data_IF_811648234276
#
_entry.id   IF_811648234276
#
_cell.length_a   1.000
_cell.length_b   1.000
_cell.length_c   1.000
_cell.angle_alpha   90.00
_cell.angle_beta   90.00
_cell.angle_gamma   90.00
#
_symmetry.space_group_name_H-M   'P 1'
#
loop_
_entity.id
_entity.type
_entity.pdbx_description
1 polymer ?
#
# COMPACT_ATOMS: atom_id res chain seq x y z
N UNK A 1 11.96 -11.16 8.66
CA UNK A 1 13.32 -10.33 7.41
C UNK A 1 13.21 -11.09 6.00
N UNK A 2 13.10 -10.91 4.56
CA UNK A 2 12.73 -11.53 3.99
C UNK A 2 14.08 -11.60 2.96
N UNK A 3 14.28 -12.87 2.65
CA UNK A 3 15.46 -12.97 1.66
C UNK A 3 16.08 -13.12 -0.19
N UNK A 4 15.26 -11.79 -0.44
CA UNK A 4 15.22 -11.24 -1.23
C UNK A 4 15.17 -11.70 -2.68
N UNK A 5 14.69 -13.40 -2.92
CA UNK A 5 14.83 -14.25 -3.94
C UNK A 5 13.52 -14.00 -4.68
N UNK A 6 12.36 -14.02 -4.08
CA UNK A 6 10.55 -13.75 -4.45
C UNK A 6 10.14 -12.23 -4.18
N UNK A 7 9.82 -11.43 -4.48
CA UNK A 7 9.24 -10.17 -4.17
C UNK A 7 8.06 -9.94 -3.36
N UNK A 8 8.26 -9.69 -2.37
CA UNK A 8 7.21 -9.76 -1.78
C UNK A 8 5.68 -8.79 -1.77
N UNK A 9 4.56 -9.17 -1.28
CA UNK A 9 3.26 -8.81 -1.28
C UNK A 9 2.68 -7.77 -0.21
N UNK A 10 2.45 -6.48 -0.58
CA UNK A 10 2.53 -5.21 0.58
C UNK A 10 1.17 -5.47 0.06
N UNK A 11 0.47 -5.46 1.46
CA UNK A 11 -1.16 -5.13 1.44
C UNK A 11 -1.41 -4.26 2.25
N UNK A 12 -2.21 -2.85 1.62
CA UNK A 12 -2.31 -1.46 1.99
C UNK A 12 -3.56 -1.02 2.33
N UNK A 13 -4.14 -1.22 3.12
CA UNK A 13 -4.90 -1.00 3.37
C UNK A 13 -6.54 0.22 3.14
N UNK A 14 -7.12 0.59 3.10
CA UNK A 14 -8.44 1.75 3.11
C UNK A 14 -8.28 2.52 4.36
N UNK A 15 -9.02 3.37 4.29
CA UNK A 15 -9.76 4.08 5.45
C UNK A 15 -10.38 3.39 6.72
N UNK A 16 -10.16 3.60 7.70
CA UNK A 16 -10.37 2.53 8.75
C UNK A 16 -9.86 1.45 8.76
N UNK A 17 -8.43 1.24 8.24
CA UNK A 17 -8.18 -0.33 7.56
C UNK A 17 -6.89 -0.21 9.27
N UNK A 18 -6.67 -0.98 9.71
CA UNK A 18 -5.70 -1.99 10.53
C UNK A 18 -4.79 -3.06 10.00
N UNK A 19 -3.59 -2.69 10.81
CA UNK A 19 -2.34 -3.83 10.33
C UNK A 19 -2.51 -5.24 11.34
N UNK A 20 -2.02 -6.00 11.03
CA UNK A 20 -1.96 -7.43 11.69
C UNK A 20 -1.91 -7.31 13.35
N UNK A 21 -2.46 -7.91 13.46
CA UNK A 21 -2.59 -8.11 15.11
C UNK A 21 -3.53 -6.90 16.07
N UNK A 22 -3.87 -5.59 14.89
CA UNK A 22 -4.70 -4.64 15.70
C UNK A 22 -6.24 -5.15 15.68
N UNK A 23 -7.16 -4.65 16.75
CA UNK A 23 -8.29 -4.71 17.02
C UNK A 23 -8.32 -6.41 17.37
N UNK A 24 -8.31 -6.66 18.45
CA UNK A 24 -8.37 -7.90 18.90
C UNK A 24 -8.13 -9.30 18.01
N UNK A 25 -7.12 -9.04 17.51
CA UNK A 25 -7.04 -10.00 16.48
C UNK A 25 -7.66 -10.08 15.12
N UNK A 26 -8.22 -9.25 14.83
CA UNK A 26 -9.02 -9.33 13.57
C UNK A 26 -8.06 -8.76 12.48
N UNK A 27 -8.74 -9.54 11.53
CA UNK A 27 -7.81 -9.26 9.90
C UNK A 27 -8.61 -8.23 8.99
N UNK A 28 -7.60 -7.01 8.88
CA UNK A 28 -8.60 -6.25 7.94
C UNK A 28 -8.89 -7.11 6.56
N UNK A 29 -7.39 -7.83 6.03
CA UNK A 29 -7.40 -8.58 4.53
C UNK A 29 -8.23 -9.97 4.96
N UNK A 30 -9.34 -9.82 6.22
CA UNK A 30 -9.69 -11.49 6.22
C UNK A 30 -8.82 -12.68 6.28
N UNK A 31 -7.39 -12.49 6.40
CA UNK A 31 -6.53 -14.41 6.68
C UNK A 31 -5.71 -14.03 5.53
N UNK A 32 -6.02 -13.23 4.45
CA UNK A 32 -4.86 -13.04 3.20
C UNK A 32 -3.90 -13.13 3.59
N UNK A 33 -3.37 -12.68 4.51
CA UNK A 33 -1.73 -12.22 4.72
C UNK A 33 -1.38 -13.60 5.57
N UNK A 34 -2.64 -14.73 5.83
CA UNK A 34 -1.94 -15.78 5.89
C UNK A 34 -1.80 -16.83 4.85
N UNK A 35 -2.05 -16.76 3.61
CA UNK A 35 -2.20 -17.31 2.54
C UNK A 35 -0.64 -17.83 2.35
N UNK A 36 0.37 -16.81 2.63
CA UNK A 36 1.50 -16.41 2.14
C UNK A 36 2.91 -16.19 2.85
N UNK A 37 4.15 -16.34 3.10
CA UNK A 37 4.92 -16.24 4.32
C UNK A 37 5.15 -14.89 3.79
N UNK A 38 5.18 -14.33 2.82
CA UNK A 38 6.13 -13.20 2.30
C UNK A 38 5.44 -11.98 2.18
N UNK A 39 3.60 -11.82 2.52
CA UNK A 39 2.89 -11.25 3.00
C UNK A 39 3.17 -10.09 3.84
N UNK A 40 3.14 -8.74 3.42
CA UNK A 40 3.08 -7.80 4.78
C UNK A 40 2.07 -7.02 4.78
N UNK A 41 1.71 -6.55 5.81
CA UNK A 41 0.57 -5.66 6.16
C UNK A 41 0.72 -4.29 7.45
N UNK A 42 1.31 -3.49 6.78
CA UNK A 42 1.49 -2.35 7.66
C UNK A 42 0.46 -1.65 7.81
N UNK A 43 0.57 -1.12 9.05
CA UNK A 43 -0.62 -0.45 9.96
C UNK A 43 0.04 1.53 9.55
N UNK A 44 -0.47 1.83 8.88
CA UNK A 44 -0.43 3.37 8.31
C UNK A 44 -1.34 3.98 8.85
N UNK A 45 -2.11 3.96 10.05
CA UNK A 45 -2.88 5.19 10.42
C UNK A 45 -4.32 4.94 9.71
N UNK A 46 -5.60 5.08 10.41
CA UNK A 46 -6.52 4.58 9.27
C UNK A 46 -7.32 6.15 9.07
N UNK A 47 -6.72 6.70 9.56
CA UNK A 47 -7.41 8.34 9.45
C UNK A 47 -6.32 9.50 8.87
N UNK A 48 -5.41 8.86 8.37
CA UNK A 48 -3.81 9.72 8.35
C UNK A 48 -3.93 10.20 6.63
N UNK A 49 -3.28 11.24 6.42
CA UNK A 49 -3.03 11.51 4.72
C UNK A 49 -2.73 10.38 3.73
N UNK A 50 -2.83 10.40 2.60
CA UNK A 50 -2.43 9.87 1.60
C UNK A 50 -1.18 10.42 1.58
N UNK A 51 -0.58 10.93 1.91
CA UNK A 51 1.20 12.00 1.70
C UNK A 51 1.64 10.71 3.01
N UNK A 52 0.90 11.13 4.13
CA UNK A 52 1.24 10.41 5.29
C UNK A 52 1.36 8.91 5.35
N UNK A 53 0.40 8.47 4.88
CA UNK A 53 0.45 6.93 5.13
C UNK A 53 1.59 5.91 3.33
N UNK A 54 2.29 7.20 2.50
CA UNK A 54 2.64 6.94 1.38
C UNK A 54 4.38 6.32 2.36
N UNK A 55 4.58 7.95 3.22
CA UNK A 55 5.98 8.43 3.73
C UNK A 55 5.75 6.98 4.66
N UNK A 56 4.94 6.88 5.65
CA UNK A 56 5.26 5.52 6.55
C UNK A 56 5.04 4.65 5.90
N UNK A 57 4.79 4.39 4.71
CA UNK A 57 4.57 2.55 3.95
C UNK A 57 6.34 2.79 3.40
N UNK A 58 6.76 3.31 3.15
CA UNK A 58 8.30 3.73 2.75
C UNK A 58 9.24 3.13 3.82
N UNK A 59 9.29 4.12 5.13
CA UNK A 59 10.16 3.80 6.17
C UNK A 59 9.40 2.33 7.17
N UNK A 60 8.14 1.90 6.47
CA UNK A 60 7.61 0.35 7.11
C UNK A 60 8.63 -0.45 6.68
N UNK A 61 9.11 -0.36 4.79
CA UNK A 61 9.99 -1.43 4.46
C UNK A 61 11.42 -1.40 4.66
N UNK A 62 11.79 -0.17 4.09
CA UNK A 62 13.03 0.23 4.59
C UNK A 62 13.74 0.57 6.03
N UNK A 63 12.91 1.34 6.88
CA UNK A 63 13.32 1.16 8.08
C UNK A 63 14.08 2.75 8.33
N UNK A 64 14.00 2.92 9.51
CA UNK A 64 14.45 4.58 10.12
C UNK A 64 13.10 5.24 10.45
N UNK A 65 13.35 6.56 10.67
CA UNK A 65 12.33 7.30 11.32
C UNK A 65 11.30 7.64 9.86
N UNK A 66 10.07 7.59 10.05
CA UNK A 66 9.56 8.55 9.28
C UNK A 66 9.56 9.91 9.00
N UNK A 67 10.10 10.61 8.14
CA UNK A 67 9.84 11.61 7.42
C UNK A 67 8.73 12.41 6.52
N UNK A 68 8.11 12.96 7.75
CA UNK A 68 6.79 13.56 6.99
C UNK A 68 7.04 14.92 5.90
N UNK A 69 8.20 15.03 5.96
CA UNK A 69 8.85 16.27 5.28
C UNK A 69 8.66 17.34 6.06
N UNK A 70 9.34 18.81 5.91
CA UNK A 70 9.60 20.01 6.88
C UNK A 70 8.17 20.51 6.01
N UNK A 71 8.26 21.19 4.95
CA UNK A 71 7.47 22.10 4.17
C UNK A 71 6.02 21.07 4.51
N UNK A 72 5.83 19.82 4.38
CA UNK A 72 4.45 19.65 4.51
C UNK A 72 3.80 19.24 5.62
N UNK A 73 4.50 19.00 6.74
CA UNK A 73 4.34 19.15 7.94
C UNK A 73 3.89 21.08 8.33
N UNK A 74 4.71 21.66 8.12
CA UNK A 74 4.33 23.12 8.54
C UNK A 74 3.08 23.67 8.17
N UNK A 75 3.21 22.94 6.46
CA UNK A 75 1.37 23.67 6.12
C UNK A 75 0.37 23.23 6.66
N UNK A 76 0.58 21.64 6.81
CA UNK A 76 -0.81 21.37 7.68
C UNK A 76 -0.93 21.07 9.23
N UNK A 77 0.27 21.49 9.29
CA UNK A 77 0.44 22.01 11.04
C UNK A 77 0.48 20.76 11.93
N UNK A 78 1.36 19.81 11.72
CA UNK A 78 1.99 18.61 12.67
C UNK A 78 3.45 18.28 12.47
N UNK A 79 3.43 17.32 13.17
CA UNK A 79 4.62 17.09 13.24
C UNK A 79 5.95 16.55 12.22
N UNK A 80 6.85 17.05 12.20
CA UNK A 80 7.50 16.29 10.39
C UNK A 80 8.00 15.11 10.74
N UNK A 81 8.51 14.74 11.72
CA UNK A 81 8.68 12.65 12.15
C UNK A 81 7.69 12.26 13.43
N UNK A 82 7.63 11.08 12.68
CA UNK A 82 6.73 10.05 12.90
C UNK A 82 7.12 8.76 13.82
N UNK A 83 6.64 7.62 13.27
CA UNK A 83 7.25 6.28 14.33
C UNK A 83 8.47 6.04 13.54
N UNK A 84 9.18 5.62 14.73
CA UNK A 84 10.76 5.34 14.11
C UNK A 84 10.92 3.41 14.67
N UNK A 85 11.06 3.09 13.23
CA UNK A 85 11.31 1.51 12.83
C UNK A 85 12.76 1.25 12.76
N UNK A 86 13.55 0.45 13.83
CA UNK A 86 14.14 0.16 14.45
C UNK A 86 15.20 -0.22 13.02
N UNK A 87 14.23 -1.48 12.53
CA UNK A 87 14.49 -2.58 11.53
C UNK A 87 13.43 -2.10 10.74
N UNK A 88 13.68 -2.08 8.96
CA UNK A 88 12.68 -1.92 8.07
C UNK A 88 11.88 -3.94 7.91
N UNK A 89 10.83 -3.65 7.45
CA UNK A 89 10.14 -5.20 7.19
C UNK A 89 10.83 -5.78 6.03
N UNK A 90 11.47 -4.90 5.28
CA UNK A 90 12.12 -5.26 3.91
C UNK A 90 13.23 -4.17 3.73
N UNK A 91 14.15 -4.47 4.45
CA UNK A 91 15.13 -3.22 4.07
C UNK A 91 15.94 -3.14 3.21
N UNK A 92 16.77 -4.21 2.29
CA UNK A 92 17.08 -4.71 0.82
C UNK A 92 15.95 -3.64 -0.14
N UNK A 93 14.66 -3.58 0.32
CA UNK A 93 13.81 -3.05 -1.06
C UNK A 93 14.50 -2.02 -2.34
N UNK A 94 14.83 -2.41 -3.24
CA UNK A 94 15.30 -1.20 -4.37
C UNK A 94 15.21 -1.93 -5.43
N UNK A 95 15.87 -1.51 -6.52
CA UNK A 95 15.30 -2.23 -7.92
C UNK A 95 15.87 -3.78 -8.07
N UNK A 96 16.63 -4.31 -7.62
CA UNK A 96 17.12 -5.45 -8.08
C UNK A 96 16.21 -6.26 -6.56
N UNK A 97 15.60 -5.84 -5.74
CA UNK A 97 14.79 -6.38 -4.74
C UNK A 97 12.86 -5.75 -4.97
N UNK A 98 12.73 -5.21 -5.87
CA UNK A 98 11.40 -4.93 -5.95
C UNK A 98 10.28 -5.57 -5.05
N UNK A 99 8.95 -5.09 -4.97
CA UNK A 99 7.59 -5.51 -4.14
C UNK A 99 6.58 -5.34 -5.25
N UNK A 100 5.46 -6.39 -4.42
CA UNK A 100 4.35 -5.83 -5.17
C UNK A 100 3.47 -5.57 -4.33
N UNK A 101 2.67 -4.57 -4.87
CA UNK A 101 1.63 -3.79 -3.78
C UNK A 101 0.11 -4.00 -4.53
N UNK A 102 -0.77 -4.34 -3.32
CA UNK A 102 -2.31 -4.33 -3.24
C UNK A 102 -2.71 -3.68 -2.67
N UNK A 103 -3.66 -2.49 -2.63
CA UNK A 103 -4.10 -1.83 -2.21
C UNK A 103 -5.40 -1.90 -2.20
N UNK A 104 -6.67 -1.53 -1.08
CA UNK A 104 -7.38 -1.94 -1.15
C UNK A 104 -8.40 -0.16 -0.46
N UNK A 105 -9.13 0.27 -1.43
CA UNK A 105 -10.33 1.01 -1.58
C UNK A 105 -8.88 2.66 -1.37
N UNK A 106 -8.70 3.03 -0.49
CA UNK A 106 -7.63 4.42 -0.33
C UNK A 106 -6.48 4.16 -0.51
N UNK A 107 -6.17 2.85 0.11
CA UNK A 107 -4.52 2.32 -0.44
C UNK A 107 -4.29 2.24 -1.56
N UNK A 108 -5.21 2.10 -2.61
CA UNK A 108 -4.31 1.98 -3.97
C UNK A 108 -3.56 3.34 -4.01
N UNK A 109 -4.60 4.36 -3.88
CA UNK A 109 -4.17 5.89 -4.06
C UNK A 109 -2.50 5.95 -3.23
N UNK A 110 -2.47 5.67 -1.95
CA UNK A 110 -1.82 5.12 -1.51
C UNK A 110 -0.14 5.52 -1.92
N UNK A 111 -0.25 3.89 -2.34
CA UNK A 111 0.28 3.02 -3.26
C UNK A 111 1.08 4.12 -4.87
N UNK A 112 0.11 5.02 -5.17
CA UNK A 112 0.34 5.68 -6.65
C UNK A 112 1.41 6.53 -6.23
N UNK A 113 0.75 7.21 -5.13
CA UNK A 113 1.45 8.17 -4.36
C UNK A 113 3.05 7.78 -4.10
N UNK A 114 3.02 7.28 -3.40
CA UNK A 114 4.61 6.18 -3.22
C UNK A 114 5.21 5.29 -4.26
N UNK A 115 4.72 5.01 -5.37
CA UNK A 115 5.37 5.09 -6.49
C UNK A 115 5.93 6.06 -7.48
N UNK A 116 4.93 7.34 -7.34
CA UNK A 116 5.59 9.07 -7.88
C UNK A 116 6.87 9.09 -6.56
N UNK A 117 6.54 9.18 -6.15
CA UNK A 117 7.51 9.89 -4.48
C UNK A 117 8.75 9.07 -4.88
N UNK A 118 8.73 8.01 -5.21
CA UNK A 118 10.19 6.84 -5.04
C UNK A 118 10.79 7.45 -6.76
N UNK A 119 10.04 7.50 -8.11
CA UNK A 119 10.79 8.55 -9.05
C UNK A 119 10.89 9.50 -8.82
N UNK A 120 10.46 11.42 -8.06
CA UNK A 120 11.13 11.64 -7.40
C UNK A 120 12.14 12.33 -6.90
N UNK A 121 12.42 11.04 -5.85
CA UNK A 121 13.30 10.59 -5.25
C UNK A 121 12.72 11.74 -3.95
N UNK A 122 11.57 11.71 -3.58
CA UNK A 122 11.35 12.50 -2.55
C UNK A 122 11.64 12.27 -0.96
N UNK A 123 12.71 11.13 -0.83
CA UNK A 123 13.09 11.00 0.39
C UNK A 123 14.74 10.66 0.75
N UNK A 124 14.76 12.08 1.82
CA UNK A 124 16.16 12.35 1.92
C UNK A 124 16.73 11.28 2.19
N UNK A 125 18.24 10.78 1.65
CA UNK A 125 19.02 10.15 2.46
C UNK A 125 19.19 8.34 1.54
N UNK A 126 18.14 8.63 0.65
CA UNK A 126 17.64 7.50 -0.61
C UNK A 126 17.44 8.36 -1.89
N UNK A 127 18.97 8.77 -2.27
CA UNK A 127 18.66 9.36 -3.56
C UNK A 127 18.73 8.12 -5.10
N UNK A 128 18.65 7.49 -4.84
CA UNK A 128 18.67 6.08 -5.85
C UNK A 128 17.34 5.30 -6.16
N UNK A 129 16.17 6.36 -5.32
CA UNK A 129 15.10 5.20 -5.50
C UNK A 129 14.70 5.50 -6.73
N UNK A 130 13.99 4.76 -7.28
CA UNK A 130 13.05 4.56 -8.41
C UNK A 130 11.96 4.31 -9.01
N UNK A 131 10.93 4.40 -9.20
CA UNK A 131 9.74 3.38 -10.02
C UNK A 131 9.73 2.14 -9.65
N UNK A 132 10.39 1.42 -10.57
CA UNK A 132 11.08 0.69 -10.58
C UNK A 132 11.73 -0.37 -9.39
N UNK A 133 11.09 0.14 -8.27
CA UNK A 133 11.37 -0.70 -6.86
C UNK A 133 9.83 -1.50 -6.61
N UNK A 134 9.07 -0.76 -7.56
CA UNK A 134 7.73 -1.02 -7.24
C UNK A 134 6.96 -2.21 -8.94
N UNK A 135 7.22 -3.57 -8.59
CA UNK A 135 6.56 -4.83 -9.76
C UNK A 135 5.28 -4.37 -9.97
N UNK A 136 4.45 -4.29 -9.28
CA UNK A 136 3.05 -4.24 -9.79
C UNK A 136 2.17 -3.34 -8.86
N UNK A 137 1.09 -2.58 -8.84
CA UNK A 137 -0.20 -2.11 -8.51
C UNK A 137 -1.22 -2.89 -8.63
N UNK A 138 -1.49 -3.58 -7.42
CA UNK A 138 -3.16 -4.34 -8.22
C UNK A 138 -4.18 -3.54 -6.88
N UNK A 139 -4.91 -2.94 -7.43
CA UNK A 139 -6.13 -2.00 -6.88
C UNK A 139 -7.20 -2.93 -6.70
N UNK A 140 -8.04 -3.31 -5.74
CA UNK A 140 -8.87 -4.04 -5.02
C UNK A 140 -10.37 -2.79 -4.21
N UNK A 141 -11.51 -2.34 -5.46
CA UNK A 141 -12.13 -1.34 -4.86
C UNK A 141 -11.40 -0.22 -4.70
N UNK A 142 -10.39 0.60 -4.91
CA UNK A 142 -9.66 1.83 -5.22
C UNK A 142 -10.46 3.05 -5.46
N UNK A 143 -10.62 4.00 -4.60
CA UNK A 143 -11.09 5.24 -4.78
C UNK A 143 -10.46 5.81 -5.97
N UNK A 144 -10.05 6.02 -7.33
CA UNK A 144 -8.84 6.27 -7.47
C UNK A 144 -9.14 7.66 -8.12
N UNK A 145 -10.38 7.90 -8.21
CA UNK A 145 -11.74 9.00 -8.34
C UNK A 145 -12.22 9.87 -7.59
N UNK A 146 -12.16 9.59 -6.00
CA UNK A 146 -12.86 9.93 -5.31
C UNK A 146 -14.04 9.04 -5.40
N UNK A 147 -14.95 8.95 -4.22
CA UNK A 147 -16.30 8.74 -4.18
C UNK A 147 -17.20 9.92 -3.61
N UNK A 148 -18.74 9.41 -4.32
CA UNK A 148 -19.61 10.97 -3.86
C UNK A 148 -20.07 10.10 -2.51
N UNK A 149 -19.75 8.90 -1.82
CA UNK A 149 -20.06 8.61 -0.28
C UNK A 149 -19.14 10.00 0.59
N UNK A 150 -18.34 10.40 -0.34
CA UNK A 150 -17.37 11.37 1.07
C UNK A 150 -18.21 12.65 0.83
N UNK A 151 -18.78 13.02 -0.34
CA UNK A 151 -20.18 14.35 -0.10
C UNK A 151 -21.26 13.85 0.31
N UNK A 152 -22.01 12.86 -0.01
CA UNK A 152 -23.39 12.48 0.88
C UNK A 152 -23.29 12.13 2.27
N UNK A 153 -22.22 11.89 2.94
CA UNK A 153 -21.96 12.45 4.54
C UNK A 153 -21.73 13.12 4.66
N UNK A 154 -21.40 14.58 4.30
CA UNK A 154 -21.79 16.04 4.99
C UNK A 154 -20.43 16.52 4.92
N UNK A 155 -19.17 15.37 4.54
CA UNK A 155 -17.36 15.74 4.28
C UNK A 155 -16.96 16.84 3.62
N UNK A 156 -16.95 17.88 4.26
CA UNK A 156 -16.45 18.82 3.45
C UNK A 156 -14.52 19.20 3.91
N UNK A 157 -14.52 18.57 5.30
CA UNK A 157 -13.38 18.11 6.23
C UNK A 157 -13.65 16.81 6.98
N UNK A 158 -12.91 15.50 6.92
CA UNK A 158 -12.96 14.83 7.77
C UNK A 158 -14.11 14.80 8.65
N UNK A 159 -14.63 13.43 8.46
CA UNK A 159 -15.70 12.12 9.12
C UNK A 159 -16.04 11.30 8.91
N UNK A 160 -15.93 10.21 8.77
CA UNK A 160 -16.42 9.17 7.55
C UNK A 160 -17.55 8.12 8.00
N UNK A 161 -18.11 7.46 6.31
CA UNK A 161 -19.14 6.39 6.33
C UNK A 161 -18.24 5.39 5.73
N UNK A 162 -18.21 4.28 6.49
CA UNK A 162 -18.12 2.95 5.60
C UNK A 162 -18.29 2.02 5.89
N UNK A 163 -19.86 1.23 5.94
CA UNK A 163 -19.70 0.04 6.50
C UNK A 163 -19.89 -1.70 5.88
N UNK A 164 -19.42 -1.35 4.70
CA UNK A 164 -19.55 -2.34 3.90
C UNK A 164 -18.20 -3.25 4.03
N UNK A 165 -17.16 -2.89 3.92
CA UNK A 165 -15.84 -4.12 4.02
C UNK A 165 -15.61 -4.53 5.85
N UNK A 166 -16.36 -3.66 6.66
CA UNK A 166 -15.89 -4.20 8.06
C UNK A 166 -17.47 -5.12 8.19
N UNK A 167 -18.50 -5.04 7.62
CA UNK A 167 -19.77 -6.26 7.67
C UNK A 167 -19.52 -7.24 7.01
N UNK A 168 -18.58 -7.49 5.71
CA UNK A 168 -17.88 -8.37 5.74
C UNK A 168 -16.60 -8.92 6.10
N UNK A 169 -15.57 -8.64 6.77
CA UNK A 169 -15.00 -8.97 7.88
C UNK A 169 -15.77 -9.30 8.79
N UNK A 170 -16.68 -9.47 9.48
CA UNK A 170 -17.46 -10.19 10.66
C UNK A 170 -18.43 -11.01 9.96
N UNK A 171 -18.94 -11.43 8.91
CA UNK A 171 -19.59 -12.33 8.18
C UNK A 171 -19.09 -12.78 6.94
N UNK A 172 -17.41 -13.42 7.33
CA UNK A 172 -16.37 -13.82 6.66
C UNK A 172 -17.28 -15.44 6.11
N UNK A 173 -18.29 -16.38 7.29
CA UNK A 173 -18.74 -17.46 6.21
C UNK A 173 -19.37 -17.60 5.04
N UNK A 174 -20.15 -16.23 4.58
CA UNK A 174 -21.21 -16.31 3.89
C UNK A 174 -20.41 -15.93 2.31
N UNK A 175 -19.43 -15.03 2.30
CA UNK A 175 -18.35 -14.78 1.32
C UNK A 175 -17.08 -15.38 0.75
N UNK A 176 -16.64 -15.92 1.63
CA UNK A 176 -15.56 -16.45 1.90
C UNK A 176 -14.60 -17.35 0.52
N UNK A 177 -15.44 -17.93 -0.27
CA UNK A 177 -15.06 -18.71 -1.55
C UNK A 177 -14.45 -17.70 -2.47
N UNK A 178 -15.44 -16.83 -2.77
CA UNK A 178 -15.09 -15.27 -3.52
C UNK A 178 -14.29 -14.81 -3.87
N UNK A 179 -13.82 -14.55 -2.10
CA UNK A 179 -12.54 -13.67 -1.69
C UNK A 179 -11.59 -14.67 -1.75
N UNK A 180 -11.39 -15.69 -1.31
CA UNK A 180 -10.46 -16.25 -1.53
C UNK A 180 -9.59 -16.70 -3.22
N UNK A 181 -10.96 -17.34 -3.80
CA UNK A 181 -10.53 -16.88 -5.64
C UNK A 181 -9.74 -15.55 -5.74
N UNK A 182 -10.12 -14.43 -5.64
CA UNK A 182 -9.52 -13.38 -5.41
C UNK A 182 -7.97 -13.03 -5.48
N UNK A 183 -7.72 -12.79 -4.34
CA UNK A 183 -6.57 -13.26 -3.20
C UNK A 183 -5.87 -13.87 -3.64
N UNK A 184 -6.29 -15.45 -4.64
CA UNK A 184 -5.32 -16.78 -4.71
C UNK A 184 -4.90 -16.11 -6.30
N UNK A 185 -5.95 -15.54 -6.95
CA UNK A 185 -5.65 -15.37 -8.29
C UNK A 185 -4.78 -13.84 -8.63
N UNK A 186 -4.52 -12.95 -7.61
CA UNK A 186 -3.89 -12.04 -7.28
C UNK A 186 -2.39 -12.33 -7.05
N UNK A 187 -2.56 -13.26 -6.18
CA UNK A 187 -0.99 -13.86 -5.82
C UNK A 187 -0.43 -14.78 -6.63
N UNK A 188 -1.42 -15.41 -7.28
CA UNK A 188 -1.10 -16.16 -8.27
C UNK A 188 -0.07 -15.18 -9.36
N UNK A 189 -0.77 -14.25 -9.66
CA UNK A 189 -0.17 -13.48 -10.75
C UNK A 189 0.96 -12.36 -10.34
N UNK A 190 0.83 -12.11 -8.85
CA UNK A 190 2.20 -11.74 -8.28
C UNK A 190 3.59 -12.40 -8.13
N UNK A 191 3.49 -13.90 -8.14
CA UNK A 191 4.16 -14.86 -8.01
C UNK A 191 4.32 -14.80 -10.03
N UNK A 192 3.64 -14.70 -10.76
CA UNK A 192 4.19 -15.08 -11.95
C UNK A 192 5.19 -14.16 -12.96
N UNK A 193 5.12 -12.86 -12.17
CA UNK A 193 5.66 -11.74 -12.58
C UNK A 193 6.54 -10.94 -12.17
N UNK A 194 7.66 -12.38 -11.38
CA UNK A 194 8.64 -11.99 -11.24
C UNK A 194 9.55 -12.49 -12.14
N UNK A 195 9.22 -12.80 -13.39
CA UNK A 195 10.16 -13.17 -14.95
C UNK A 195 9.97 -12.27 -15.79
N UNK A 196 9.18 -11.03 -15.66
CA UNK A 196 9.08 -10.21 -17.16
C UNK A 196 10.21 -8.77 -16.68
N UNK A 197 11.24 -9.21 -16.57
CA UNK A 197 12.81 -8.36 -16.73
C UNK A 197 12.67 -7.37 -18.26
N UNK A 198 11.71 -7.47 -19.04
CA UNK A 198 11.92 -6.73 -20.33
C UNK A 198 10.76 -5.20 -19.82
N UNK A 199 11.44 -4.20 -20.32
CA UNK A 199 10.68 -2.97 -20.17
C UNK A 199 9.36 -2.85 -20.88
N UNK A 200 8.28 -2.89 -20.57
CA UNK A 200 7.09 -2.97 -21.54
C UNK A 200 7.33 -1.29 -22.13
N UNK A 201 8.12 -1.80 -23.64
CA UNK A 201 8.16 -0.93 -24.96
C UNK A 201 6.66 -0.41 -25.46
N UNK A 202 6.24 0.92 -25.33
CA UNK A 202 5.12 1.65 -25.73
C UNK A 202 5.22 0.87 -27.13
N UNK A 203 4.18 0.80 -27.71
CA UNK A 203 4.33 0.47 -29.35
C UNK A 203 4.82 2.23 -29.69
N UNK A 204 5.13 1.88 -30.62
CA UNK A 204 5.65 3.57 -31.14
C UNK A 204 4.72 4.12 -32.03
N UNK A 205 4.22 5.17 -31.42
CA UNK A 205 2.98 5.94 -32.00
C UNK A 205 4.06 7.05 -33.40
N UNK A 206 4.58 5.71 -34.39
CA UNK A 206 4.81 5.99 -36.03
C UNK A 206 3.78 5.35 -36.70
N UNK A 207 2.70 6.12 -37.29
CA UNK A 207 1.95 5.84 -38.38
C UNK A 207 1.62 7.36 -38.65
N UNK A 208 2.35 7.37 -39.88
CA UNK A 208 2.07 8.29 -40.93
C UNK A 208 1.08 9.05 -40.58
#
# INVERSE_FOLDING_TARGET
VLDGAVPPIVLVHGVLGFGKGRMAGMSYFAGAEEKDDRVLVPDLGSLTSVHDRARALFYYLKGGRVDYGEEHSRTYGHARFGRAYDRGHYPMWDEEHPAHFVGHSAGAQVIRLLQQMLHDKAFDGYENTSENWVVSVTSLSGVLNGSTTAYLGGIRYYKIVEADHMTFVMNRPKGSVQFDLIYDNIFRNCRKNVFRTAPLTLPNQNST
#
